data_IF_439049461008
#
_entry.id   IF_439049461008
#
_cell.length_a   1.000
_cell.length_b   1.000
_cell.length_c   1.000
_cell.angle_alpha   90.00
_cell.angle_beta   90.00
_cell.angle_gamma   90.00
#
_symmetry.space_group_name_H-M   'P 1'
#
loop_
_entity.id
_entity.type
_entity.pdbx_description
1 polymer ?
#
# COMPACT_ATOMS: atom_id res chain seq x y z
N UNK A 1 44.31 -11.67 35.29
CA UNK A 1 43.99 -10.80 33.46
C UNK A 1 43.56 -11.11 32.31
N UNK A 2 42.30 -10.74 32.81
CA UNK A 2 41.59 -9.57 31.69
C UNK A 2 41.38 -9.68 30.50
N UNK A 3 40.01 -9.51 29.89
CA UNK A 3 39.58 -9.65 28.39
C UNK A 3 38.28 -10.76 28.48
N UNK A 4 36.56 -10.23 29.62
CA UNK A 4 36.26 -9.28 28.72
C UNK A 4 35.37 -9.66 27.76
N UNK A 5 34.10 -10.24 28.19
CA UNK A 5 33.24 -9.96 27.10
C UNK A 5 32.84 -8.87 26.45
N UNK A 6 32.89 -9.01 25.22
CA UNK A 6 32.81 -8.32 24.20
C UNK A 6 31.21 -7.91 24.37
N UNK A 7 30.50 -6.73 24.87
CA UNK A 7 28.99 -6.54 24.97
C UNK A 7 28.58 -5.46 23.51
N UNK A 8 29.39 -5.89 23.08
CA UNK A 8 28.88 -5.53 21.06
C UNK A 8 28.83 -6.15 20.16
N UNK A 9 28.10 -7.48 20.43
CA UNK A 9 27.57 -8.38 18.88
C UNK A 9 26.21 -7.47 19.11
N UNK A 10 26.41 -6.81 17.53
CA UNK A 10 25.21 -6.05 16.89
C UNK A 10 24.34 -7.54 17.06
N UNK A 11 22.80 -6.81 17.58
CA UNK A 11 21.79 -7.71 17.78
C UNK A 11 21.25 -7.26 16.33
N UNK A 12 20.86 -8.39 15.26
CA UNK A 12 20.09 -8.07 14.41
C UNK A 12 18.82 -7.18 14.55
N UNK A 13 18.44 -6.07 14.49
CA UNK A 13 17.39 -5.32 14.65
C UNK A 13 15.99 -6.14 15.11
N UNK A 14 15.64 -6.11 16.42
CA UNK A 14 14.62 -6.89 16.94
C UNK A 14 13.37 -6.20 16.65
N UNK A 15 12.94 -5.55 15.36
CA UNK A 15 11.44 -5.11 15.37
C UNK A 15 10.36 -5.39 14.34
N UNK A 16 10.38 -6.55 13.79
CA UNK A 16 8.73 -6.93 13.44
C UNK A 16 8.54 -8.52 13.19
N UNK A 17 7.98 -8.78 15.08
CA UNK A 17 7.14 -9.53 14.57
C UNK A 17 5.98 -9.38 14.45
N UNK A 18 4.88 -10.09 13.64
CA UNK A 18 3.46 -10.13 13.30
C UNK A 18 2.41 -11.12 14.14
N UNK A 19 2.09 -10.34 14.79
CA UNK A 19 1.25 -11.14 16.28
C UNK A 19 -0.13 -10.90 15.24
N UNK A 20 -0.63 -12.47 14.97
CA UNK A 20 -1.54 -12.43 13.92
C UNK A 20 -3.01 -12.57 15.72
N UNK A 21 -2.65 -12.39 16.56
CA UNK A 21 -3.48 -12.59 17.90
C UNK A 21 -3.91 -11.62 19.02
N UNK A 22 -3.03 -10.67 18.86
CA UNK A 22 -3.36 -9.11 19.67
C UNK A 22 -2.38 -9.26 21.08
N UNK A 23 -1.41 -9.95 21.18
CA UNK A 23 -1.28 -10.27 22.55
C UNK A 23 -0.26 -9.64 23.04
N UNK A 24 0.90 -9.25 21.99
CA UNK A 24 1.90 -8.10 22.04
C UNK A 24 0.89 -6.99 22.84
N UNK A 25 1.86 -6.11 23.79
CA UNK A 25 2.15 -5.08 23.59
C UNK A 25 2.58 -3.61 22.84
N UNK A 26 1.92 -4.00 21.70
CA UNK A 26 2.01 -3.09 20.46
C UNK A 26 1.10 -1.74 20.34
N UNK A 27 2.47 -0.78 19.65
CA UNK A 27 1.25 0.90 19.73
C UNK A 27 -0.46 0.34 19.41
N UNK A 28 -1.06 1.23 20.52
CA UNK A 28 -2.61 0.72 19.86
C UNK A 28 -2.71 2.05 19.02
N UNK A 29 -2.94 1.35 17.61
CA UNK A 29 -3.54 2.22 16.85
C UNK A 29 -4.83 2.83 16.95
N UNK A 30 -5.05 3.65 17.37
CA UNK A 30 -6.34 4.51 17.68
C UNK A 30 -6.96 5.55 16.77
N UNK A 31 -6.00 6.70 16.26
CA UNK A 31 -6.12 7.57 15.21
C UNK A 31 -5.70 7.70 13.72
N UNK A 32 -6.13 8.31 13.01
CA UNK A 32 -5.82 8.00 11.72
C UNK A 32 -4.41 8.72 11.53
N UNK A 33 -3.81 8.90 12.84
CA UNK A 33 -2.32 9.85 12.12
C UNK A 33 -1.22 8.62 12.46
N UNK A 34 -2.30 7.64 13.51
CA UNK A 34 -1.31 6.53 14.16
C UNK A 34 -1.28 5.42 12.73
N UNK A 35 -2.34 5.21 12.39
CA UNK A 35 -2.74 4.34 11.08
C UNK A 35 -1.83 4.83 10.05
N UNK A 36 -1.66 6.26 9.91
CA UNK A 36 -0.85 6.69 8.71
C UNK A 36 0.66 6.55 9.45
N UNK A 37 1.32 6.15 10.15
CA UNK A 37 2.71 6.34 10.44
C UNK A 37 2.76 4.93 10.10
N UNK A 38 1.75 4.02 10.75
CA UNK A 38 2.14 2.40 10.84
C UNK A 38 1.95 1.86 9.25
N UNK A 39 1.58 2.31 8.00
CA UNK A 39 1.60 2.50 7.12
C UNK A 39 2.48 2.83 6.40
N UNK A 40 3.40 3.84 6.70
CA UNK A 40 4.64 4.49 6.37
C UNK A 40 5.14 3.47 6.76
N UNK A 41 5.52 2.90 7.94
CA UNK A 41 6.83 1.92 8.38
C UNK A 41 6.32 0.65 7.79
N UNK A 42 5.13 0.23 7.50
CA UNK A 42 5.15 -0.81 6.48
C UNK A 42 5.67 -0.89 5.22
N UNK A 43 5.54 0.50 4.57
CA UNK A 43 5.92 0.54 3.24
C UNK A 43 7.38 0.79 3.30
N UNK A 44 8.33 1.33 4.07
CA UNK A 44 9.31 1.66 4.69
C UNK A 44 10.00 0.03 4.74
N UNK A 45 9.15 -0.90 5.59
CA UNK A 45 9.97 -2.52 5.81
C UNK A 45 10.26 -3.42 4.46
N UNK A 46 8.74 -3.15 3.84
CA UNK A 46 8.20 -4.59 3.24
C UNK A 46 8.03 -3.61 1.93
N UNK A 47 8.31 -2.74 1.47
CA UNK A 47 7.66 -2.08 0.47
C UNK A 47 9.32 -2.03 -0.77
N UNK A 48 8.94 -2.17 -1.91
CA UNK A 48 10.28 -1.95 -2.97
C UNK A 48 10.02 -0.23 -3.04
N UNK A 49 11.28 0.02 -3.49
CA UNK A 49 11.70 0.94 -3.85
C UNK A 49 11.16 2.26 -3.97
N UNK A 50 9.98 1.29 -5.11
CA UNK A 50 9.07 2.31 -5.58
C UNK A 50 7.68 2.31 -5.25
N UNK A 51 7.68 1.88 -3.97
CA UNK A 51 6.37 1.66 -3.17
C UNK A 51 5.67 2.92 -3.41
N UNK A 52 4.68 3.06 -3.48
CA UNK A 52 3.57 4.18 -4.15
C UNK A 52 2.47 3.63 -3.61
N UNK A 53 1.90 2.58 -2.99
CA UNK A 53 0.45 2.26 -2.25
C UNK A 53 -0.06 3.64 -1.27
N UNK A 54 0.66 3.96 -0.33
CA UNK A 54 -0.19 5.25 0.25
C UNK A 54 0.00 6.44 -0.72
N UNK A 55 0.80 6.83 -1.43
CA UNK A 55 1.03 7.97 -2.22
C UNK A 55 -0.08 8.19 -3.23
N UNK A 56 -0.51 7.32 -3.94
CA UNK A 56 -1.35 7.67 -5.00
C UNK A 56 -2.51 6.60 -4.69
N UNK A 57 -2.91 5.42 -3.89
CA UNK A 57 -3.94 4.87 -3.33
C UNK A 57 -4.51 5.19 -1.81
N UNK A 58 -3.93 5.69 -1.05
CA UNK A 58 -4.38 6.11 0.11
C UNK A 58 -4.88 6.86 0.45
N UNK A 59 -5.75 6.97 1.65
CA UNK A 59 -6.90 7.95 2.14
C UNK A 59 -6.46 9.46 2.10
N UNK A 60 -5.51 9.85 2.26
CA UNK A 60 -4.73 10.95 2.66
C UNK A 60 -4.72 11.71 0.44
N UNK A 61 -5.21 10.89 -0.37
CA UNK A 61 -5.62 11.35 -1.73
C UNK A 61 -6.80 11.81 -1.89
N UNK A 62 -7.23 12.87 -2.71
CA UNK A 62 -8.98 12.67 -3.01
C UNK A 62 -9.56 12.37 -4.18
N UNK A 63 -10.96 11.98 -4.09
CA UNK A 63 -11.51 11.70 -5.01
C UNK A 63 -11.45 12.07 -6.80
N UNK A 64 -11.35 13.09 -6.60
CA UNK A 64 -10.90 14.26 -7.74
C UNK A 64 -9.22 14.27 -8.14
N UNK A 65 -8.64 13.54 -7.55
CA UNK A 65 -7.39 13.28 -7.83
C UNK A 65 -7.52 11.64 -8.74
N UNK A 66 -8.57 11.12 -7.84
CA UNK A 66 -8.42 9.50 -9.01
C UNK A 66 -8.98 9.93 -9.85
N UNK A 67 -10.01 10.65 -9.84
CA UNK A 67 -10.93 10.96 -10.92
C UNK A 67 -10.47 11.38 -11.99
N UNK A 68 -9.35 12.64 -12.05
CA UNK A 68 -7.73 12.89 -13.02
C UNK A 68 -7.69 11.67 -13.41
N UNK A 69 -6.85 11.44 -12.65
CA UNK A 69 -5.60 9.79 -12.78
C UNK A 69 -6.23 9.15 -13.80
N UNK A 70 -7.63 8.79 -13.74
CA UNK A 70 -8.66 7.92 -14.25
C UNK A 70 -8.69 8.19 -15.95
N UNK A 71 -8.80 9.68 -15.96
CA UNK A 71 -9.32 10.31 -16.92
C UNK A 71 -7.39 10.53 -17.86
N UNK A 72 -6.57 10.93 -16.65
CA UNK A 72 -5.47 11.37 -17.46
C UNK A 72 -4.10 10.40 -17.63
N UNK A 73 -4.09 9.47 -16.65
CA UNK A 73 -3.47 8.67 -16.25
C UNK A 73 -1.94 9.29 -15.05
N UNK A 74 -2.44 10.59 -15.05
CA UNK A 74 -1.00 11.48 -14.01
C UNK A 74 -1.94 10.97 -12.60
N UNK A 75 -0.32 10.29 -11.99
CA UNK A 75 -1.12 10.28 -10.38
C UNK A 75 -1.01 11.42 -9.31
N UNK A 76 -1.47 11.13 -8.19
CA UNK A 76 -1.39 12.26 -6.91
C UNK A 76 -0.24 12.64 -6.53
N UNK A 77 0.81 12.04 -6.87
CA UNK A 77 2.07 12.52 -6.84
C UNK A 77 3.11 12.92 -7.57
N UNK A 78 2.13 13.47 -8.40
CA UNK A 78 2.70 14.47 -9.62
C UNK A 78 3.96 13.60 -10.14
N UNK A 79 3.43 11.93 -10.64
CA UNK A 79 5.10 11.47 -11.68
C UNK A 79 4.52 11.54 -12.90
N UNK A 80 4.57 12.30 -13.62
CA UNK A 80 4.13 12.40 -15.32
C UNK A 80 4.79 11.56 -16.00
N UNK A 81 5.91 10.72 -15.51
CA UNK A 81 6.63 9.72 -16.47
C UNK A 81 5.47 8.43 -17.05
N UNK A 82 4.46 9.06 -16.51
CA UNK A 82 3.29 7.56 -16.85
C UNK A 82 2.27 7.61 -17.79
N UNK A 83 2.23 8.83 -18.25
CA UNK A 83 1.47 9.37 -19.32
C UNK A 83 1.62 9.53 -20.74
N UNK A 84 2.80 9.90 -20.74
CA UNK A 84 3.74 9.52 -22.51
C UNK A 84 3.62 8.16 -22.34
N UNK A 85 4.56 7.14 -21.57
CA UNK A 85 4.82 6.00 -21.92
C UNK A 85 3.40 5.08 -22.01
N UNK A 86 2.29 5.09 -21.46
CA UNK A 86 1.28 4.54 -21.68
C UNK A 86 0.25 5.03 -22.81
N UNK A 87 0.37 6.06 -23.08
CA UNK A 87 -0.39 6.61 -24.41
C UNK A 87 0.81 6.38 -25.73
N UNK A 88 1.88 6.36 -25.49
CA UNK A 88 2.74 6.13 -26.76
C UNK A 88 2.85 4.53 -26.70
N UNK A 89 2.12 3.73 -25.34
CA UNK A 89 2.37 2.15 -25.83
C UNK A 89 0.43 2.09 -25.72
N UNK A 90 -0.25 3.22 -26.22
CA UNK A 90 -1.49 2.67 -26.84
C UNK A 90 -2.08 2.00 -25.53
N UNK A 91 -2.17 2.15 -24.58
CA UNK A 91 -2.76 1.72 -22.92
C UNK A 91 -3.41 2.98 -22.65
N UNK A 92 -4.95 2.78 -22.29
CA UNK A 92 -5.72 3.67 -21.20
C UNK A 92 -5.51 4.06 -19.76
N UNK A 93 -5.57 5.03 -19.36
CA UNK A 93 -5.09 5.19 -18.61
C UNK A 93 -6.32 4.17 -17.26
N UNK A 94 -5.31 4.28 -15.94
CA UNK A 94 -5.95 2.95 -14.87
C UNK A 94 -7.55 3.38 -14.19
N UNK A 95 -8.14 2.20 -13.93
CA UNK A 95 -9.15 2.81 -13.05
C UNK A 95 -8.57 3.04 -11.67
N UNK A 96 -8.56 3.91 -11.21
CA UNK A 96 -7.92 4.86 -10.02
C UNK A 96 -8.97 4.84 -8.56
N UNK A 97 -8.12 4.16 -7.33
CA UNK A 97 -8.98 4.27 -6.09
C UNK A 97 -8.44 5.01 -5.14
N UNK A 98 -9.16 5.03 -3.96
CA UNK A 98 -8.21 5.31 -3.08
C UNK A 98 -9.01 4.56 -1.67
N UNK A 99 -8.42 4.10 -0.91
CA UNK A 99 -8.68 3.75 0.77
C UNK A 99 -9.48 4.71 1.11
N UNK A 100 -10.52 4.34 1.79
CA UNK A 100 -11.80 5.10 2.45
C UNK A 100 -11.34 5.96 3.53
N UNK A 101 -10.38 4.96 4.53
CA UNK A 101 -9.59 5.64 5.84
C UNK A 101 -8.06 4.74 5.62
N UNK A 102 -6.97 5.58 6.94
CA UNK A 102 -5.77 5.30 6.98
C UNK A 102 -5.87 3.57 7.69
N UNK A 103 -7.40 3.18 8.26
CA UNK A 103 -7.51 2.21 9.08
C UNK A 103 -7.40 0.79 7.88
N UNK A 104 -8.45 1.21 7.18
CA UNK A 104 -8.66 0.40 5.58
C UNK A 104 -7.50 -0.39 4.84
N UNK A 105 -6.81 0.84 4.60
CA UNK A 105 -5.26 0.62 4.06
C UNK A 105 -4.29 -0.08 4.64
N UNK A 106 -4.34 0.15 6.16
CA UNK A 106 -3.63 -0.61 6.81
C UNK A 106 -3.88 -2.02 6.95
N UNK A 107 -5.44 -1.88 7.36
CA UNK A 107 -5.63 -3.62 7.05
C UNK A 107 -5.40 -4.24 6.34
N UNK A 108 -5.50 -3.51 5.03
CA UNK A 108 -5.57 -4.46 3.81
C UNK A 108 -3.99 -4.57 3.03
N UNK A 109 -3.01 -4.14 3.80
CA UNK A 109 -1.70 -4.32 3.47
C UNK A 109 -1.04 -5.52 4.59
N UNK A 110 -1.62 -5.51 5.75
CA UNK A 110 -1.39 -6.05 6.74
C UNK A 110 -1.76 -7.69 6.02
N UNK A 111 -2.98 -7.70 5.69
CA UNK A 111 -3.42 -8.95 4.87
C UNK A 111 -2.53 -9.18 4.10
N UNK A 112 -2.29 -8.32 2.98
CA UNK A 112 -2.01 -9.05 1.74
C UNK A 112 -0.08 -9.63 2.21
N UNK A 113 0.69 -8.94 3.20
CA UNK A 113 2.03 -8.90 3.50
C UNK A 113 2.00 -10.39 4.36
N UNK A 114 0.90 -11.27 4.56
CA UNK A 114 0.98 -12.35 4.90
C UNK A 114 1.24 -13.47 3.84
N UNK A 115 0.62 -12.99 2.63
CA UNK A 115 0.97 -13.95 1.71
C UNK A 115 1.95 -13.15 0.53
N UNK A 116 2.83 -12.55 1.35
CA UNK A 116 4.14 -11.94 0.65
C UNK A 116 5.38 -13.30 0.51
N UNK A 117 5.92 -12.88 -1.05
CA UNK A 117 6.64 -14.75 -1.38
C UNK A 117 6.47 -14.12 -3.00
N UNK A 118 6.42 -15.60 -3.51
CA UNK A 118 7.16 -15.92 -5.00
C UNK A 118 5.51 -15.34 -5.76
N UNK A 119 4.55 -14.63 -5.58
CA UNK A 119 3.01 -14.16 -5.69
C UNK A 119 3.79 -12.34 -6.26
N UNK A 120 3.50 -12.59 -7.37
CA UNK A 120 3.46 -10.86 -8.41
C UNK A 120 2.42 -9.81 -8.28
N UNK A 121 1.29 -10.84 -7.94
CA UNK A 121 -0.09 -10.28 -7.43
C UNK A 121 -0.93 -11.24 -6.58
N UNK A 122 -2.01 -10.35 -5.65
CA UNK A 122 -2.50 -10.87 -4.60
C UNK A 122 -3.76 -10.04 -4.67
N UNK A 123 -4.89 -11.08 -4.66
CA UNK A 123 -6.01 -10.56 -4.24
C UNK A 123 -6.89 -10.81 -3.65
N UNK A 124 -7.18 -9.92 -2.49
CA UNK A 124 -8.01 -10.41 -1.03
C UNK A 124 -9.67 -9.82 -1.32
N UNK A 125 -10.27 -10.33 -1.00
CA UNK A 125 -12.05 -9.32 -0.25
C UNK A 125 -12.08 -9.31 0.99
N UNK A 126 -11.72 -8.07 1.11
CA UNK A 126 -12.12 -7.51 2.56
C UNK A 126 -12.87 -7.86 3.52
N UNK A 127 -14.36 -8.52 3.11
CA UNK A 127 -15.49 -8.71 3.10
C UNK A 127 -16.20 -7.24 4.01
N UNK A 128 -15.63 -6.16 3.43
CA UNK A 128 -16.52 -5.18 3.95
C UNK A 128 -16.02 -3.84 2.62
N UNK A 129 -16.61 -2.83 2.46
CA UNK A 129 -16.40 -1.87 1.20
C UNK A 129 -14.89 -0.86 1.85
N UNK A 130 -13.94 -1.10 1.38
CA UNK A 130 -12.54 -0.37 1.93
C UNK A 130 -12.23 0.71 0.75
N UNK A 131 -12.62 0.69 -0.29
CA UNK A 131 -11.94 1.67 -1.49
C UNK A 131 -13.43 2.25 -1.99
N UNK A 132 -12.94 3.25 -2.77
CA UNK A 132 -13.70 3.87 -3.62
C UNK A 132 -12.89 4.58 -4.73
N UNK A 133 -13.58 4.92 -6.19
CA UNK A 133 -12.55 6.05 -7.15
C UNK A 133 -13.57 5.77 -8.50
N UNK A 134 -13.26 5.76 -9.47
CA UNK A 134 -13.70 5.66 -10.86
C UNK A 134 -12.83 5.02 -11.70
N UNK A 135 -13.51 4.25 -12.63
CA UNK A 135 -12.94 3.45 -13.59
C UNK A 135 -12.00 4.00 -14.66
N UNK A 136 -11.65 3.45 -15.55
CA UNK A 136 -10.82 4.45 -16.64
C UNK A 136 -11.76 4.94 -17.07
N UNK A 137 -11.36 5.96 -17.66
CA UNK A 137 -11.84 7.39 -18.74
C UNK A 137 -12.58 8.28 -17.49
N UNK A 138 -12.66 8.00 -16.03
CA UNK A 138 -13.01 8.91 -15.19
C UNK A 138 -14.85 8.86 -14.89
N UNK A 139 -15.26 8.49 -15.58
CA UNK A 139 -16.79 8.77 -16.37
C UNK A 139 -17.65 8.05 -14.80
N UNK A 140 -17.14 6.85 -14.75
CA UNK A 140 -17.92 5.38 -13.56
C UNK A 140 -17.30 5.80 -12.44
N UNK A 141 -18.45 5.82 -11.78
CA UNK A 141 -17.77 5.95 -10.20
C UNK A 141 -18.03 4.49 -9.17
N UNK A 142 -17.80 4.00 -8.37
CA UNK A 142 -17.59 2.52 -7.79
C UNK A 142 -17.06 2.48 -6.50
N UNK A 143 -17.85 1.67 -5.47
CA UNK A 143 -16.49 1.75 -4.45
C UNK A 143 -16.53 -0.51 -4.68
N UNK A 144 -15.68 -0.71 -4.00
CA UNK A 144 -15.12 -1.77 -3.55
C UNK A 144 -14.80 -2.83 -2.26
N UNK A 145 -15.00 -4.09 -1.77
CA UNK A 145 -14.32 -4.57 -0.80
C UNK A 145 -13.09 -5.17 -1.59
N UNK A 146 -12.98 -5.54 -2.80
CA UNK A 146 -11.68 -6.09 -3.75
C UNK A 146 -10.86 -5.26 -3.13
N UNK A 147 -9.36 -5.83 -3.20
CA UNK A 147 -8.54 -5.01 -3.41
C UNK A 147 -7.00 -5.72 -3.58
N UNK A 148 -6.28 -5.35 -4.61
CA UNK A 148 -4.64 -5.91 -5.50
C UNK A 148 -3.62 -5.54 -4.55
N UNK A 149 -2.87 -6.16 -4.56
CA UNK A 149 -1.52 -6.13 -4.21
C UNK A 149 -0.58 -6.67 -5.54
N UNK A 150 0.45 -5.65 -5.87
CA UNK A 150 1.47 -6.44 -6.41
C UNK A 150 2.66 -6.25 -5.82
N UNK A 151 3.41 -7.21 -5.68
CA UNK A 151 5.04 -7.87 -5.07
C UNK A 151 5.95 -7.92 -6.40
N UNK A 152 7.18 -7.53 -6.09
CA UNK A 152 8.87 -7.64 -7.05
C UNK A 152 8.91 -8.65 -6.92
N UNK A 153 9.99 -9.30 -7.64
CA UNK A 153 10.74 -10.40 -7.27
C UNK A 153 11.25 -10.85 -6.32
N UNK A 154 11.63 -10.22 -5.36
CA UNK A 154 11.86 -10.38 -4.07
C UNK A 154 10.92 -10.28 -2.95
N UNK A 155 9.33 -10.60 -3.56
CA UNK A 155 8.64 -9.92 -2.23
C UNK A 155 8.13 -9.15 -1.69
N UNK A 156 8.75 -7.95 -2.50
CA UNK A 156 8.49 -6.56 -1.41
C UNK A 156 6.86 -5.67 -2.46
N UNK A 157 6.61 -5.17 -1.28
CA UNK A 157 5.03 -4.42 -1.88
C UNK A 157 5.64 -3.71 -2.54
N UNK A 158 5.22 -3.37 -4.17
CA UNK A 158 4.79 -1.95 -4.75
C UNK A 158 3.83 -1.60 -4.53
N UNK A 159 2.56 -2.09 -4.73
CA UNK A 159 1.58 -1.12 -4.55
C UNK A 159 0.27 -1.70 -4.12
N UNK A 160 -0.73 -1.34 -3.55
CA UNK A 160 -2.02 -1.60 -3.02
C UNK A 160 -2.52 -0.80 -3.46
N UNK A 161 -4.36 -1.52 -4.21
CA UNK A 161 -5.52 -0.24 -4.61
C UNK A 161 -6.83 -1.21 -4.53
N UNK A 162 -7.95 -0.88 -5.05
CA UNK A 162 -9.08 -1.37 -4.22
C UNK A 162 -9.59 -1.79 -6.57
N UNK A 163 -9.93 -2.17 -6.58
CA UNK A 163 -10.74 -3.26 -8.05
C UNK A 163 -11.56 -2.94 -8.09
N UNK A 164 -12.18 -1.87 -9.36
CA UNK A 164 -13.47 -1.76 -9.71
C UNK A 164 -13.54 -1.94 -11.04
#
# INVERSE_FOLDING_TARGET
>A
MAGGINLYAYAPNPLTWVDPWGWSCGPKLKTEADYKKAIQNLESQHGALNAHGLRRHGAGTTLEQQQYRARTGNSPDNHYTIVLDRKTLGRSAPSSTRFLSYKDQYDAISQVLKYAGSNKAIDIDMGRIVAEGYQSGGRIYGSTSKIRAYFDANGKLITIFGIL
#
